data_IF_843393664822
#
_entry.id   IF_843393664822
#
_cell.length_a   1.000
_cell.length_b   1.000
_cell.length_c   1.000
_cell.angle_alpha   90.00
_cell.angle_beta   90.00
_cell.angle_gamma   90.00
#
_symmetry.space_group_name_H-M   'P 1'
#
loop_
_entity.id
_entity.type
_entity.pdbx_description
1 polymer ?
#
# COMPACT_ATOMS: atom_id res chain seq x y z
N UNK A 1 -25.13 -11.07 5.37
CA UNK A 1 -25.33 -10.51 3.64
C UNK A 1 -25.65 -9.39 3.60
N UNK A 2 -24.88 -8.24 3.44
CA UNK A 2 -25.16 -6.83 3.20
C UNK A 2 -25.20 -6.89 1.59
N UNK A 3 -26.51 -6.75 0.78
CA UNK A 3 -26.83 -6.38 -0.15
C UNK A 3 -26.10 -5.21 -0.77
N UNK A 4 -24.78 -4.86 -1.04
CA UNK A 4 -24.12 -3.75 -1.77
C UNK A 4 -25.39 -3.63 -2.91
N UNK A 5 -26.16 -2.24 -2.34
CA UNK A 5 -26.89 -1.61 -3.24
C UNK A 5 -26.10 -1.56 -4.59
N UNK A 6 -26.12 -2.21 -5.90
CA UNK A 6 -25.73 -1.79 -7.09
C UNK A 6 -26.41 -0.38 -7.02
N UNK A 7 -26.34 0.39 -6.95
CA UNK A 7 -26.78 1.98 -7.18
C UNK A 7 -26.20 1.85 -8.83
N UNK A 8 -26.98 1.85 -9.64
CA UNK A 8 -26.59 1.26 -11.06
C UNK A 8 -25.35 2.34 -11.84
N UNK A 9 -24.15 1.87 -11.81
CA UNK A 9 -22.59 2.71 -12.27
C UNK A 9 -23.19 3.63 -13.61
N UNK A 10 -23.17 4.86 -13.06
CA UNK A 10 -23.38 5.57 -14.73
C UNK A 10 -21.92 6.80 -14.58
N UNK A 11 -22.29 7.32 -16.25
CA UNK A 11 -21.00 8.36 -15.52
C UNK A 11 -20.93 9.42 -14.88
N UNK A 12 -22.09 9.84 -14.64
CA UNK A 12 -22.65 10.62 -12.84
C UNK A 12 -21.94 10.08 -12.11
N UNK A 13 -22.33 9.04 -11.78
CA UNK A 13 -21.81 8.53 -10.37
C UNK A 13 -20.17 8.02 -10.47
N UNK A 14 -19.72 8.05 -11.55
CA UNK A 14 -18.04 7.51 -11.90
C UNK A 14 -17.36 8.74 -11.05
N UNK A 15 -16.25 8.34 -9.86
CA UNK A 15 -15.21 9.34 -9.59
C UNK A 15 -13.84 8.16 -9.50
N UNK A 16 -12.47 9.21 -9.32
CA UNK A 16 -11.54 8.67 -9.81
C UNK A 16 -11.50 7.62 -9.13
N UNK A 17 -11.69 7.03 -8.05
CA UNK A 17 -11.53 5.77 -7.30
C UNK A 17 -12.67 4.50 -8.20
N UNK A 18 -13.72 4.69 -8.20
CA UNK A 18 -14.58 3.73 -8.40
C UNK A 18 -14.61 3.11 -10.13
N UNK A 19 -13.42 4.16 -11.32
CA UNK A 19 -13.65 3.74 -12.23
C UNK A 19 -12.76 2.75 -12.37
N UNK A 20 -11.49 2.32 -11.22
CA UNK A 20 -10.68 1.36 -10.99
C UNK A 20 -11.88 -0.37 -11.12
N UNK A 21 -12.81 -0.25 -10.49
CA UNK A 21 -13.41 -1.14 -10.30
C UNK A 21 -14.91 -1.69 -11.94
N UNK A 22 -14.80 -0.86 -13.11
CA UNK A 22 -14.76 -0.63 -14.27
C UNK A 22 -14.04 -1.54 -15.38
N UNK A 23 -14.86 -2.05 -16.27
CA UNK A 23 -14.22 -2.90 -17.30
C UNK A 23 -14.18 -2.27 -18.56
N UNK A 24 -13.48 -2.18 -19.44
CA UNK A 24 -13.80 -1.40 -20.84
C UNK A 24 -14.83 -1.37 -21.58
N UNK A 25 -15.33 -3.33 -21.53
CA UNK A 25 -16.97 -2.79 -22.14
C UNK A 25 -17.85 -2.38 -21.45
N UNK A 26 -17.50 -2.06 -19.79
CA UNK A 26 -18.50 -1.37 -19.09
C UNK A 26 -18.52 0.11 -19.81
N UNK A 27 -17.44 0.82 -19.73
CA UNK A 27 -17.31 1.83 -20.20
C UNK A 27 -18.08 2.78 -21.47
N UNK A 28 -17.82 1.39 -22.56
CA UNK A 28 -18.16 1.68 -23.69
C UNK A 28 -20.16 2.06 -23.53
N UNK A 29 -21.06 0.98 -22.61
CA UNK A 29 -22.41 0.96 -22.65
C UNK A 29 -22.48 2.63 -21.42
N UNK A 30 -21.44 2.74 -20.52
CA UNK A 30 -22.43 4.12 -19.64
C UNK A 30 -22.11 5.43 -20.79
N UNK A 31 -20.90 5.52 -21.24
CA UNK A 31 -20.87 6.21 -22.48
C UNK A 31 -22.55 6.03 -23.22
N UNK A 32 -22.84 4.93 -24.30
CA UNK A 32 -24.09 5.25 -24.18
C UNK A 32 -25.24 5.66 -23.78
N UNK A 33 -25.32 5.11 -22.93
CA UNK A 33 -26.39 5.33 -21.70
C UNK A 33 -26.51 6.79 -21.17
N UNK A 34 -25.25 7.61 -21.19
CA UNK A 34 -25.10 8.83 -20.73
C UNK A 34 -25.48 9.95 -21.90
N UNK A 35 -25.28 9.41 -23.14
CA UNK A 35 -25.84 9.70 -24.65
C UNK A 35 -26.71 10.52 -24.64
N UNK A 36 -28.41 9.09 -24.06
CA UNK A 36 -29.28 9.37 -23.66
C UNK A 36 -29.80 10.45 -22.59
N UNK A 37 -28.80 11.41 -22.01
CA UNK A 37 -28.61 12.28 -20.92
C UNK A 37 -28.37 13.35 -21.38
N UNK A 38 -29.25 14.39 -21.12
CA UNK A 38 -29.56 15.69 -21.86
C UNK A 38 -28.01 16.65 -21.47
N UNK A 39 -27.42 16.08 -20.35
CA UNK A 39 -26.27 16.57 -19.14
C UNK A 39 -24.92 16.13 -20.16
N UNK A 40 -24.61 15.22 -20.81
CA UNK A 40 -23.91 14.95 -21.13
C UNK A 40 -22.64 16.30 -21.52
N UNK A 41 -22.96 16.72 -22.17
CA UNK A 41 -22.25 17.83 -23.24
C UNK A 41 -21.45 18.46 -22.54
N UNK A 42 -21.74 19.40 -21.37
CA UNK A 42 -20.86 20.30 -20.60
C UNK A 42 -20.07 19.40 -19.50
N UNK A 43 -20.39 18.02 -19.63
CA UNK A 43 -19.62 17.25 -18.29
C UNK A 43 -18.48 16.34 -19.17
N UNK A 44 -18.64 15.78 -20.37
CA UNK A 44 -17.54 15.12 -21.29
C UNK A 44 -16.38 14.66 -20.86
N UNK A 45 -15.73 16.44 -20.41
CA UNK A 45 -14.39 16.31 -20.76
C UNK A 45 -13.76 16.32 -19.25
N UNK A 46 -15.06 16.53 -17.81
CA UNK A 46 -14.49 16.12 -16.66
C UNK A 46 -14.82 14.40 -17.09
N UNK A 47 -15.65 13.62 -17.13
CA UNK A 47 -15.53 12.29 -17.47
C UNK A 47 -14.66 11.36 -17.97
N UNK A 48 -14.14 11.91 -19.19
CA UNK A 48 -13.21 11.61 -20.24
C UNK A 48 -11.42 12.13 -18.93
N UNK A 49 -11.28 12.76 -18.43
CA UNK A 49 -10.42 12.83 -17.79
C UNK A 49 -10.37 12.02 -16.11
N UNK A 50 -11.72 11.43 -15.72
CA UNK A 50 -11.69 10.45 -15.10
C UNK A 50 -11.65 9.26 -15.58
N UNK A 51 -11.84 8.89 -16.64
CA UNK A 51 -11.63 7.48 -17.40
C UNK A 51 -10.16 7.60 -17.79
N UNK A 52 -9.15 8.96 -17.74
CA UNK A 52 -7.90 8.88 -18.19
C UNK A 52 -7.33 8.66 -17.03
N UNK A 53 -7.66 8.37 -16.06
CA UNK A 53 -6.77 8.27 -14.59
C UNK A 53 -6.76 6.47 -14.29
N UNK A 54 -7.93 5.90 -15.28
CA UNK A 54 -7.70 4.30 -15.05
C UNK A 54 -7.15 3.75 -16.58
N UNK A 55 -7.68 4.30 -17.56
CA UNK A 55 -7.76 3.60 -19.05
C UNK A 55 -6.94 4.89 -19.43
N UNK A 56 -6.41 4.29 -20.93
CA UNK A 56 -5.61 4.66 -21.73
C UNK A 56 -6.82 4.88 -22.89
N UNK A 57 -7.06 5.92 -23.18
CA UNK A 57 -8.02 5.87 -24.09
C UNK A 57 -7.39 7.00 -25.39
N UNK A 58 -7.39 5.85 -26.81
CA UNK A 58 -7.12 6.75 -27.95
C UNK A 58 -8.27 7.06 -28.92
N UNK A 59 -8.41 7.89 -29.82
CA UNK A 59 -9.31 8.26 -30.93
C UNK A 59 -8.42 7.35 -32.39
N UNK A 60 -9.94 6.49 -32.81
CA UNK A 60 -8.94 5.81 -34.52
C UNK A 60 -9.73 6.36 -35.41
N UNK A 61 -8.57 7.43 -35.65
CA UNK A 61 -9.12 7.96 -36.75
C UNK A 61 -9.04 7.49 -38.22
N UNK A 62 -9.17 6.01 -38.45
CA UNK A 62 -8.99 5.64 -39.63
C UNK A 62 -9.63 3.97 -39.54
N UNK A 63 -10.59 4.18 -39.63
CA UNK A 63 -11.40 2.39 -39.65
C UNK A 63 -10.55 1.74 -40.93
N UNK A 64 -9.78 0.95 -40.41
CA UNK A 64 -8.88 0.20 -41.47
C UNK A 64 -9.10 -1.26 -40.55
N UNK A 65 -9.15 -2.08 -41.07
CA UNK A 65 -9.46 -3.37 -39.94
C UNK A 65 -7.40 -3.78 -39.82
N UNK A 66 -6.80 -3.26 -40.71
CA UNK A 66 -5.07 -3.52 -40.22
C UNK A 66 -5.06 -2.94 -38.90
N UNK A 67 -5.36 -1.54 -38.90
CA UNK A 67 -5.07 -0.27 -37.60
C UNK A 67 -6.06 -1.09 -36.36
N UNK A 68 -7.14 -1.71 -36.60
CA UNK A 68 -7.88 -2.39 -35.77
C UNK A 68 -6.71 -3.35 -34.90
N UNK A 69 -6.84 -3.92 -35.87
CA UNK A 69 -5.80 -5.56 -35.89
C UNK A 69 -4.93 -5.02 -34.59
N UNK A 70 -4.04 -4.10 -34.88
CA UNK A 70 -2.56 -3.25 -34.37
C UNK A 70 -3.48 -2.82 -32.80
N UNK A 71 -4.51 -2.49 -32.89
CA UNK A 71 -4.86 -1.95 -31.64
C UNK A 71 -5.39 -3.11 -30.57
N UNK A 72 -5.95 -4.27 -30.89
CA UNK A 72 -6.20 -5.39 -30.55
C UNK A 72 -5.06 -5.94 -30.11
N UNK A 73 -4.03 -6.23 -30.66
CA UNK A 73 -2.44 -7.20 -30.65
C UNK A 73 -2.22 -6.28 -29.56
N UNK A 74 -1.77 -4.96 -29.11
CA UNK A 74 -1.59 -4.23 -28.01
C UNK A 74 -2.64 -4.56 -27.02
N UNK A 75 -3.84 -4.74 -26.85
CA UNK A 75 -4.81 -5.37 -25.95
C UNK A 75 -5.97 -4.25 -25.88
N UNK A 76 -5.77 -3.50 -26.72
CA UNK A 76 -7.28 -2.46 -26.43
C UNK A 76 -8.73 -3.00 -27.11
N UNK A 77 -9.27 -2.47 -26.65
CA UNK A 77 -10.71 -2.61 -26.70
C UNK A 77 -11.42 -1.74 -28.01
N UNK A 78 -11.86 -1.96 -29.06
CA UNK A 78 -12.49 -0.90 -30.00
C UNK A 78 -13.85 -0.42 -29.53
N UNK A 79 -14.53 0.33 -29.21
CA UNK A 79 -15.89 0.74 -29.46
C UNK A 79 -16.23 2.16 -30.71
N UNK A 80 -17.55 1.84 -31.20
CA UNK A 80 -17.94 3.45 -31.48
C UNK A 80 -18.30 4.34 -30.67
N UNK A 81 -18.43 5.17 -30.22
CA UNK A 81 -19.16 6.46 -29.14
C UNK A 81 -19.23 7.34 -29.88
N UNK A 82 -20.20 8.33 -29.76
CA UNK A 82 -20.73 9.49 -30.30
C UNK A 82 -20.16 10.57 -29.88
N UNK A 83 -19.24 11.82 -30.36
CA UNK A 83 -18.64 12.85 -29.72
C UNK A 83 -19.74 13.66 -30.26
N UNK A 84 -19.14 15.04 -29.52
CA UNK A 84 -19.76 16.29 -28.99
C UNK A 84 -20.44 16.86 -30.53
N UNK A 85 -20.02 16.56 -31.62
CA UNK A 85 -20.62 16.91 -32.76
C UNK A 85 -21.30 16.30 -33.35
N UNK A 86 -22.32 15.11 -33.13
CA UNK A 86 -23.40 13.63 -33.75
C UNK A 86 -22.12 13.21 -34.34
N UNK A 87 -21.25 13.44 -34.84
CA UNK A 87 -20.20 12.33 -35.35
C UNK A 87 -20.22 10.96 -34.66
N UNK A 88 -19.87 10.04 -35.56
CA UNK A 88 -19.37 8.51 -34.48
C UNK A 88 -18.24 8.22 -34.58
N UNK A 89 -17.18 8.25 -33.65
CA UNK A 89 -15.79 8.10 -33.64
C UNK A 89 -15.86 6.99 -32.85
N UNK A 90 -14.49 6.49 -33.19
CA UNK A 90 -14.08 5.12 -32.63
C UNK A 90 -12.94 5.55 -31.90
N UNK A 91 -13.44 4.73 -30.66
CA UNK A 91 -12.46 4.65 -29.63
C UNK A 91 -12.18 2.94 -29.09
N UNK A 92 -10.59 3.59 -28.67
CA UNK A 92 -9.78 2.19 -28.50
C UNK A 92 -9.63 2.17 -26.81
N UNK A 93 -9.97 1.62 -26.43
CA UNK A 93 -9.98 1.77 -24.60
C UNK A 93 -8.93 0.46 -23.77
N UNK A 94 -7.96 0.98 -23.07
CA UNK A 94 -7.31 -0.41 -22.63
C UNK A 94 -7.15 0.01 -21.50
N UNK A 95 -7.77 -1.30 -20.04
CA UNK A 95 -7.08 -0.52 -18.69
C UNK A 95 -5.77 -0.26 -18.37
N UNK A 96 -5.27 0.49 -17.63
CA UNK A 96 -3.53 0.51 -17.84
C UNK A 96 -3.79 -0.53 -16.75
N UNK A 97 -2.06 -1.11 -16.38
CA UNK A 97 -2.27 -2.38 -15.86
C UNK A 97 -1.19 -1.47 -14.81
N UNK A 98 -1.44 -2.19 -13.58
CA UNK A 98 -0.54 -1.75 -12.13
C UNK A 98 0.54 -3.03 -12.36
N UNK A 99 1.67 -2.45 -13.15
CA UNK A 99 2.53 -3.20 -12.78
C UNK A 99 3.66 -3.06 -12.11
N UNK A 100 3.98 -1.75 -11.55
CA UNK A 100 5.39 -1.21 -11.05
C UNK A 100 4.35 -0.85 -9.62
N UNK A 101 5.25 -0.42 -8.34
CA UNK A 101 4.60 0.02 -7.17
C UNK A 101 4.58 1.57 -7.27
N UNK A 102 5.37 2.24 -8.42
CA UNK A 102 4.96 3.60 -8.55
C UNK A 102 3.65 3.80 -9.29
N UNK A 103 3.23 2.64 -9.69
CA UNK A 103 1.62 3.28 -10.24
C UNK A 103 0.82 2.38 -9.80
N UNK A 104 1.02 2.62 -7.91
CA UNK A 104 0.11 2.25 -7.09
C UNK A 104 -0.38 3.65 -6.47
N UNK A 105 -1.89 4.26 -6.28
CA UNK A 105 -2.25 5.40 -5.63
C UNK A 105 -3.23 4.89 -4.81
N UNK A 106 -3.77 5.84 -3.94
CA UNK A 106 -4.63 6.13 -2.85
C UNK A 106 -5.91 5.65 -3.57
N UNK A 107 -6.22 5.82 -5.01
CA UNK A 107 -7.16 5.65 -5.62
C UNK A 107 -7.24 4.30 -5.98
N UNK A 108 -6.69 3.98 -6.51
CA UNK A 108 -6.16 2.41 -7.41
C UNK A 108 -6.31 1.05 -6.38
N UNK A 109 -5.34 1.74 -5.05
CA UNK A 109 -5.02 0.50 -3.91
C UNK A 109 -5.73 -0.37 -3.88
N UNK A 110 -7.38 -0.11 -3.05
CA UNK A 110 -8.33 -0.62 -2.94
C UNK A 110 -9.28 -1.53 -4.06
N UNK A 111 -8.46 -1.73 -4.89
CA UNK A 111 -9.38 -2.10 -6.26
C UNK A 111 -8.41 -3.36 -7.06
N UNK A 112 -7.01 -3.52 -6.19
CA UNK A 112 -6.56 -4.73 -6.72
C UNK A 112 -6.40 -5.85 -5.20
N UNK A 113 -6.30 -7.18 -5.73
CA UNK A 113 -6.40 -7.88 -4.81
C UNK A 113 -4.79 -8.01 -3.79
N UNK A 114 -4.82 -8.42 -2.71
CA UNK A 114 -3.29 -8.62 -1.74
C UNK A 114 -2.14 -9.44 -2.66
N UNK A 115 -3.01 -10.40 -3.21
CA UNK A 115 -1.98 -11.40 -4.59
C UNK A 115 -1.33 -10.47 -5.64
N UNK A 116 -2.21 -9.47 -6.32
CA UNK A 116 -1.78 -8.73 -7.11
C UNK A 116 -0.62 -7.63 -6.49
N UNK A 117 -0.91 -7.00 -5.41
CA UNK A 117 -0.47 -6.01 -4.62
C UNK A 117 1.09 -6.80 -4.43
N UNK A 118 1.19 -8.13 -4.03
CA UNK A 118 2.13 -9.03 -3.96
C UNK A 118 3.40 -9.43 -5.19
N UNK A 119 2.44 -9.66 -6.25
CA UNK A 119 2.93 -9.71 -7.51
C UNK A 119 3.92 -7.95 -8.01
N UNK A 120 3.56 -7.16 -7.44
CA UNK A 120 3.82 -6.12 -8.43
C UNK A 120 5.26 -5.26 -7.01
N UNK A 121 5.04 -6.05 -5.95
CA UNK A 121 6.44 -5.57 -5.11
C UNK A 121 7.49 -6.73 -5.43
N UNK A 122 7.57 -7.70 -5.80
CA UNK A 122 8.20 -9.00 -6.12
C UNK A 122 8.80 -8.57 -6.99
N UNK A 123 8.28 -7.99 -8.50
CA UNK A 123 8.61 -7.88 -9.74
C UNK A 123 9.86 -7.07 -9.98
N UNK A 124 9.44 -5.46 -8.64
CA UNK A 124 9.72 -4.24 -9.21
C UNK A 124 10.93 -4.48 -7.34
N UNK A 125 10.78 -4.62 -6.63
CA UNK A 125 11.39 -3.99 -4.98
C UNK A 125 11.47 -5.73 -4.41
N UNK A 126 12.84 -6.30 -5.21
CA UNK A 126 13.29 -7.80 -4.35
C UNK A 126 14.02 -7.42 -3.34
N UNK A 127 14.10 -6.50 -2.91
CA UNK A 127 14.94 -5.65 -1.79
C UNK A 127 14.25 -6.06 -0.60
N UNK A 128 13.18 -6.47 -0.54
CA UNK A 128 12.13 -6.99 1.13
C UNK A 128 11.17 -5.60 1.02
N UNK A 129 10.41 -5.55 1.77
CA UNK A 129 9.80 -4.44 2.83
C UNK A 129 10.17 -3.14 2.65
N UNK A 130 11.47 -3.29 3.72
CA UNK A 130 12.13 -1.92 3.87
C UNK A 130 12.94 -1.01 2.71
N UNK A 131 12.70 -1.50 1.34
CA UNK A 131 13.57 -1.39 0.22
C UNK A 131 12.44 -0.13 -0.09
N UNK A 132 10.89 0.05 -0.24
CA UNK A 132 10.19 0.36 -0.66
C UNK A 132 10.28 2.02 -0.10
N UNK A 133 9.77 3.06 -0.92
CA UNK A 133 9.77 4.28 -0.44
C UNK A 133 8.61 4.59 0.32
N UNK A 134 9.02 5.38 1.15
CA UNK A 134 7.57 5.54 2.46
C UNK A 134 6.27 5.83 2.17
N UNK A 135 6.63 6.61 1.02
CA UNK A 135 5.17 6.74 0.34
C UNK A 135 4.10 6.12 -0.42
N UNK A 136 5.30 5.19 -0.89
CA UNK A 136 4.88 3.66 -1.58
C UNK A 136 4.30 3.06 -0.53
N UNK A 137 4.88 3.09 0.94
CA UNK A 137 4.17 2.32 2.16
C UNK A 137 2.81 2.79 2.08
N UNK A 138 2.94 3.89 2.81
CA UNK A 138 1.77 4.77 2.89
C UNK A 138 0.57 4.50 2.25
N UNK A 139 0.76 4.42 0.61
CA UNK A 139 -0.60 4.08 -0.18
C UNK A 139 -0.74 2.06 -0.41
N UNK A 140 -0.06 1.82 0.46
CA UNK A 140 -0.13 0.45 0.32
C UNK A 140 -0.59 0.19 1.53
N UNK A 141 -0.37 0.61 2.99
CA UNK A 141 -1.18 0.25 3.64
C UNK A 141 -2.47 1.36 3.99
N UNK A 142 -2.58 2.07 3.36
CA UNK A 142 -3.89 2.80 3.07
C UNK A 142 -5.09 1.45 2.86
N UNK A 143 -4.49 0.27 1.63
CA UNK A 143 -5.85 0.02 1.27
C UNK A 143 -5.34 -1.61 1.91
N UNK A 144 -4.31 -1.80 2.84
CA UNK A 144 -3.67 -3.11 3.12
C UNK A 144 -3.04 -3.31 4.59
N UNK A 145 -3.31 -4.32 5.32
CA UNK A 145 -2.61 -4.83 6.26
C UNK A 145 -1.68 -5.50 5.95
N UNK A 146 -0.19 -4.66 6.26
CA UNK A 146 0.58 -5.24 5.72
C UNK A 146 1.42 -5.75 6.79
N UNK A 147 2.28 -6.86 7.26
CA UNK A 147 3.16 -7.97 8.50
C UNK A 147 4.10 -8.23 7.44
N UNK A 148 5.78 -8.03 7.88
CA UNK A 148 6.89 -8.32 7.59
C UNK A 148 7.30 -9.21 9.02
N UNK A 149 8.16 -10.53 8.56
CA UNK A 149 9.17 -11.29 9.36
C UNK A 149 10.47 -12.00 8.79
N UNK A 150 11.56 -11.58 9.21
CA UNK A 150 12.47 -12.74 8.77
C UNK A 150 12.82 -13.59 9.53
N UNK A 151 12.71 -14.95 9.45
CA UNK A 151 13.33 -15.94 9.64
C UNK A 151 13.96 -17.48 8.91
N UNK A 152 15.07 -18.04 9.34
CA UNK A 152 15.32 -19.08 8.18
C UNK A 152 14.36 -20.04 7.45
N UNK A 153 14.16 -20.37 6.75
CA UNK A 153 13.56 -21.27 5.88
C UNK A 153 12.86 -22.43 6.99
N UNK A 154 13.36 -23.11 7.11
CA UNK A 154 12.94 -23.80 8.52
C UNK A 154 12.01 -23.54 9.55
N UNK A 155 12.26 -22.32 10.54
CA UNK A 155 11.92 -21.94 10.49
C UNK A 155 10.28 -21.60 10.39
N UNK A 156 10.53 -20.68 9.42
CA UNK A 156 8.94 -20.11 8.77
C UNK A 156 8.14 -20.95 8.75
N UNK A 157 8.16 -22.35 7.90
CA UNK A 157 7.49 -23.12 7.54
C UNK A 157 7.11 -24.38 9.10
N UNK A 158 7.86 -24.09 10.25
CA UNK A 158 6.70 -24.87 11.20
C UNK A 158 5.22 -25.37 11.44
N UNK A 159 5.22 -26.26 10.82
CA UNK A 159 3.77 -26.77 11.34
C UNK A 159 3.36 -25.85 12.83
N UNK A 160 1.43 -25.08 12.04
CA UNK A 160 1.23 -24.87 13.42
C UNK A 160 1.91 -23.30 13.87
N UNK A 161 2.46 -22.91 13.09
CA UNK A 161 3.53 -21.53 13.35
C UNK A 161 3.09 -20.30 12.90
N UNK A 162 3.75 -19.40 12.67
CA UNK A 162 3.03 -18.06 12.08
C UNK A 162 3.04 -17.76 10.61
N UNK A 163 3.10 -18.44 9.88
CA UNK A 163 3.23 -18.39 8.72
C UNK A 163 1.58 -19.42 8.34
N UNK A 164 1.07 -20.44 8.91
CA UNK A 164 0.12 -21.19 8.73
C UNK A 164 -1.11 -20.40 9.23
N UNK A 165 -0.86 -19.78 10.48
CA UNK A 165 -1.78 -19.13 10.97
C UNK A 165 -2.16 -17.95 10.30
N UNK A 166 -1.45 -17.05 9.53
CA UNK A 166 -1.73 -15.84 8.92
C UNK A 166 -2.18 -16.41 7.54
N UNK A 167 -1.98 -17.31 6.95
CA UNK A 167 -2.55 -17.97 5.69
C UNK A 167 -4.02 -18.39 6.12
N UNK A 168 -4.41 -18.66 7.44
CA UNK A 168 -5.45 -18.78 7.72
C UNK A 168 -6.53 -17.78 8.09
N UNK A 169 -6.09 -16.59 8.49
CA UNK A 169 -6.49 -15.41 8.62
C UNK A 169 -6.59 -14.12 7.53
N UNK A 170 -6.66 -14.89 6.02
CA UNK A 170 -6.67 -14.62 4.90
C UNK A 170 -5.42 -13.79 4.72
N UNK A 171 -4.31 -14.01 5.11
CA UNK A 171 -3.04 -13.10 4.47
C UNK A 171 -2.30 -13.71 3.38
N UNK A 172 -2.39 -12.78 1.91
CA UNK A 172 -1.51 -13.43 1.35
C UNK A 172 0.05 -13.11 1.50
N UNK A 173 0.67 -14.23 1.20
CA UNK A 173 2.27 -14.06 1.39
C UNK A 173 2.94 -14.02 -0.01
N UNK A 174 4.10 -13.16 0.32
CA UNK A 174 5.25 -13.33 -0.76
C UNK A 174 6.66 -13.42 0.11
N UNK A 175 7.67 -14.35 -0.12
CA UNK A 175 8.92 -14.42 0.47
C UNK A 175 10.02 -14.58 -0.55
N UNK A 176 11.06 -13.58 -0.32
CA UNK A 176 11.69 -12.97 -0.86
C UNK A 176 12.91 -13.61 0.04
N UNK A 177 14.20 -14.85 -0.91
CA UNK A 177 14.97 -15.27 -0.04
C UNK A 177 16.10 -14.04 0.11
N UNK A 178 16.75 -14.09 1.29
CA UNK A 178 18.13 -13.28 2.04
C UNK A 178 19.17 -14.19 2.14
N UNK A 179 19.84 -14.85 1.67
CA UNK A 179 20.74 -15.99 2.15
C UNK A 179 20.16 -17.00 2.35
N UNK A 180 20.29 -17.21 3.61
CA UNK A 180 20.35 -18.79 4.88
C UNK A 180 18.36 -17.66 5.18
N UNK A 181 18.20 -16.73 5.32
CA UNK A 181 17.15 -16.20 5.46
C UNK A 181 16.12 -15.91 4.63
N UNK A 182 14.60 -15.94 4.85
CA UNK A 182 13.44 -15.64 4.26
C UNK A 182 12.68 -14.36 5.01
N UNK A 183 12.69 -13.23 4.10
CA UNK A 183 11.89 -12.29 4.73
C UNK A 183 10.39 -12.70 4.12
N UNK A 184 9.29 -12.67 4.81
CA UNK A 184 8.17 -13.18 4.27
C UNK A 184 7.32 -11.54 4.53
N UNK A 185 6.57 -11.59 3.43
CA UNK A 185 5.52 -10.42 3.62
C UNK A 185 4.57 -10.67 3.48
N UNK A 186 3.47 -10.57 4.47
CA UNK A 186 1.80 -10.61 4.24
C UNK A 186 1.32 -9.72 3.92
N UNK A 187 0.25 -9.64 3.63
CA UNK A 187 -0.69 -8.84 2.99
C UNK A 187 -2.30 -9.18 2.97
N UNK A 188 -2.90 -8.37 3.70
CA UNK A 188 -4.73 -8.65 3.80
C UNK A 188 -5.03 -7.42 3.08
N UNK A 189 -6.21 -7.47 2.56
CA UNK A 189 -6.92 -6.50 2.00
C UNK A 189 -7.71 -5.91 3.27
N UNK A 190 -7.76 -4.39 3.60
CA UNK A 190 -8.65 -4.02 4.35
C UNK A 190 -9.91 -4.11 4.37
N UNK A 191 -10.83 -4.05 5.01
CA UNK A 191 -12.28 -3.89 4.83
C UNK A 191 -12.60 -2.36 5.41
N UNK A 192 -13.85 -1.92 4.52
CA UNK A 192 -14.28 -0.67 4.78
C UNK A 192 -14.85 -0.58 6.29
N UNK A 193 -14.93 -1.65 7.33
CA UNK A 193 -15.71 -1.61 8.23
C UNK A 193 -14.42 -2.10 9.34
N UNK A 194 -13.00 -2.12 9.10
CA UNK A 194 -11.76 -1.82 9.93
C UNK A 194 -11.11 -0.61 9.84
N UNK A 195 -11.76 0.66 8.75
CA UNK A 195 -11.31 1.64 8.41
C UNK A 195 -12.53 2.76 9.75
N UNK A 196 -13.50 2.12 9.85
CA UNK A 196 -14.53 2.85 11.20
C UNK A 196 -13.97 2.81 12.54
N UNK A 197 -13.41 1.38 12.45
CA UNK A 197 -12.88 1.43 13.83
C UNK A 197 -11.29 1.84 14.24
N UNK A 198 -10.49 2.09 12.93
CA UNK A 198 -9.18 2.66 12.88
C UNK A 198 -9.50 3.96 13.16
N UNK A 199 -9.81 4.76 12.41
CA UNK A 199 -10.39 6.06 12.86
C UNK A 199 -10.94 6.57 14.45
N UNK A 200 -12.06 5.79 14.52
CA UNK A 200 -12.09 5.90 16.07
C UNK A 200 -11.45 5.92 17.55
N UNK A 201 -10.49 4.78 16.55
CA UNK A 201 -8.86 4.81 17.77
C UNK A 201 -7.99 5.28 17.73
N UNK A 202 -7.77 6.18 16.27
CA UNK A 202 -6.83 7.03 16.52
C UNK A 202 -7.75 9.11 16.76
N UNK A 203 -8.54 8.53 16.65
CA UNK A 203 -9.50 9.88 17.53
C UNK A 203 -9.62 9.82 18.84
N UNK A 204 -9.49 8.31 19.92
CA UNK A 204 -9.64 7.95 20.81
C UNK A 204 -8.66 8.82 21.67
N UNK A 205 -7.45 8.36 20.97
CA UNK A 205 -5.86 8.41 21.66
C UNK A 205 -5.51 9.97 21.59
N UNK A 206 -6.12 10.39 20.76
CA UNK A 206 -6.12 11.61 20.96
C UNK A 206 -7.20 12.53 22.03
N UNK A 207 -8.04 11.97 22.26
CA UNK A 207 -8.87 12.78 23.31
C UNK A 207 -8.77 12.08 24.64
N UNK A 208 -7.54 11.37 24.71
CA UNK A 208 -7.06 11.07 26.03
C UNK A 208 -6.58 12.11 26.84
N UNK A 209 -5.42 12.72 25.82
CA UNK A 209 -4.76 13.98 26.42
C UNK A 209 -5.27 15.15 27.10
N UNK A 210 -6.69 15.57 26.89
CA UNK A 210 -7.42 16.58 26.92
C UNK A 210 -9.05 16.71 28.09
N UNK A 211 -8.61 15.98 28.82
CA UNK A 211 -9.74 15.69 29.83
C UNK A 211 -9.17 16.73 30.75
N UNK A 212 -9.86 17.98 31.03
CA UNK A 212 -9.94 18.76 32.36
C UNK A 212 -10.33 18.09 33.89
N UNK A 213 -9.78 17.65 34.67
CA UNK A 213 -9.95 17.00 36.08
C UNK A 213 -11.06 17.64 36.53
N UNK A 214 -12.34 17.21 36.40
CA UNK A 214 -13.68 17.26 36.53
C UNK A 214 -13.43 16.33 38.10
N UNK A 215 -13.50 17.04 39.58
CA UNK A 215 -13.92 16.84 40.63
C UNK A 215 -15.04 15.84 40.68
N UNK A 216 -15.73 15.21 41.14
CA UNK A 216 -17.12 14.63 41.50
C UNK A 216 -17.36 14.49 43.13
N UNK A 217 -17.38 15.42 43.85
CA UNK A 217 -17.56 14.95 45.23
C UNK A 217 -19.33 13.98 45.25
N UNK A 218 -18.96 12.58 45.16
CA UNK A 218 -19.98 11.75 46.30
C UNK A 218 -19.15 11.15 47.06
N UNK A 219 -19.74 10.59 48.17
CA UNK A 219 -18.76 9.60 49.12
C UNK A 219 -19.40 8.46 48.90
N UNK A 220 -18.23 7.51 49.49
CA UNK A 220 -19.04 6.48 50.48
C UNK A 220 -17.54 5.95 50.87
N UNK A 221 -17.70 5.68 52.10
CA UNK A 221 -17.28 5.52 53.86
C UNK A 221 -16.22 4.12 53.41
N UNK A 222 -15.07 3.81 53.60
CA UNK A 222 -14.66 2.56 53.90
C UNK A 222 -13.19 3.18 54.78
N UNK A 223 -13.05 3.47 56.23
CA UNK A 223 -11.75 3.61 56.67
C UNK A 223 -11.35 2.20 56.56
N UNK A 224 -9.98 2.25 56.54
CA UNK A 224 -8.77 1.44 56.90
C UNK A 224 -7.26 2.41 56.96
N UNK A 225 -7.45 3.02 58.56
CA UNK A 225 -6.09 3.45 58.66
C UNK A 225 -4.74 2.68 58.57
N UNK A 226 -3.45 3.43 58.04
CA UNK A 226 -2.44 2.22 57.88
C UNK A 226 -1.44 3.39 57.20
N UNK A 227 -0.89 4.20 58.05
CA UNK A 227 0.48 4.82 58.73
C UNK A 227 1.51 4.57 57.94
N UNK A 228 2.64 5.81 57.52
CA UNK A 228 3.52 6.27 57.18
C UNK A 228 3.97 5.98 55.92
N UNK A 229 4.74 6.35 54.97
CA UNK A 229 5.67 7.92 55.20
C UNK A 229 6.06 8.41 53.91
N UNK A 230 6.48 9.56 54.13
CA UNK A 230 6.90 10.69 52.94
C UNK A 230 8.30 10.16 52.17
N UNK A 231 8.69 10.43 51.24
CA UNK A 231 10.01 11.10 50.62
C UNK A 231 10.61 9.83 50.02
N UNK A 232 10.45 9.74 48.52
CA UNK A 232 11.73 10.39 47.86
C UNK A 232 11.26 10.98 46.09
N UNK A 233 11.96 11.86 45.37
CA UNK A 233 11.57 12.83 44.42
C UNK A 233 12.89 12.34 43.72
N UNK A 234 12.31 11.29 42.95
CA UNK A 234 12.81 10.97 41.36
C UNK A 234 12.54 11.94 40.83
N UNK A 235 12.94 13.01 40.20
CA UNK A 235 13.07 13.93 38.66
C UNK A 235 14.07 12.76 38.34
N UNK A 236 13.79 12.31 37.33
CA UNK A 236 14.83 11.90 36.28
C UNK A 236 15.19 12.81 35.27
N UNK A 237 16.11 13.93 35.51
CA UNK A 237 16.92 15.28 34.97
C UNK A 237 17.51 14.52 33.63
N UNK A 238 17.33 14.42 32.40
CA UNK A 238 16.49 14.20 31.07
C UNK A 238 18.36 15.02 30.70
N UNK A 239 18.71 15.96 31.32
CA UNK A 239 20.26 16.23 30.85
C UNK A 239 21.50 15.95 31.28
N UNK A 240 21.82 14.82 31.64
CA UNK A 240 22.72 14.30 31.66
C UNK A 240 23.94 13.46 30.88
N UNK A 241 23.34 13.09 29.56
CA UNK A 241 24.01 12.41 28.44
C UNK A 241 24.29 13.55 27.44
N UNK A 242 25.55 14.07 28.29
CA UNK A 242 26.54 14.99 27.50
C UNK A 242 27.99 13.70 26.74
N UNK A 243 27.66 12.99 25.93
CA UNK A 243 28.28 13.41 24.60
C UNK A 243 29.84 12.97 25.25
N UNK A 244 30.14 11.96 26.27
CA UNK A 244 31.62 11.45 26.10
C UNK A 244 31.95 9.59 26.72
N UNK A 245 30.79 9.51 26.97
CA UNK A 245 31.25 7.81 26.86
C UNK A 245 31.00 7.21 25.32
N UNK A 246 32.06 8.03 24.48
CA UNK A 246 32.35 6.88 23.43
C UNK A 246 34.02 6.29 23.40
N UNK A 247 34.78 6.85 24.64
CA UNK A 247 36.28 5.98 24.24
C UNK A 247 36.40 4.42 25.05
N UNK A 248 36.24 4.17 24.16
CA UNK A 248 36.83 2.51 23.99
C UNK A 248 38.65 2.53 23.96
N UNK A 249 39.42 2.57 25.20
CA UNK A 249 40.84 2.29 25.57
C UNK A 249 40.99 1.06 24.51
N UNK A 250 41.41 0.75 23.39
CA UNK A 250 42.60 0.47 22.87
C UNK A 250 44.25 1.15 23.01
N UNK A 251 44.46 0.38 23.92
CA UNK A 251 46.03 0.61 23.78
C UNK A 251 46.53 -0.20 23.15
N UNK A 252 46.75 0.31 22.29
CA UNK A 252 47.57 -0.52 20.55
C UNK A 252 48.98 0.18 20.53
N UNK A 253 49.95 0.00 21.00
CA UNK A 253 51.17 0.24 20.58
C UNK A 253 51.99 0.51 19.36
N UNK A 254 52.06 1.35 18.87
CA UNK A 254 52.52 1.47 17.07
C UNK A 254 53.45 0.62 16.69
N UNK A 255 53.92 -0.24 17.07
CA UNK A 255 54.67 -1.54 16.69
C UNK A 255 53.87 -2.30 15.61
N UNK A 256 52.89 -2.71 16.39
CA UNK A 256 52.15 -4.02 15.99
C UNK A 256 51.20 -3.72 14.49
N UNK A 257 51.49 -2.51 13.93
CA UNK A 257 51.20 -2.34 12.63
C UNK A 257 52.28 -2.46 11.76
N UNK A 258 52.82 -3.31 11.91
CA UNK A 258 53.98 -4.21 10.68
C UNK A 258 52.53 -5.12 9.99
N UNK A 259 52.05 -4.16 9.00
CA UNK A 259 51.45 -4.88 7.82
C UNK A 259 52.23 -5.24 7.09
N UNK A 260 53.01 -6.85 7.25
CA UNK A 260 54.02 -7.43 5.72
C UNK A 260 52.75 -7.62 4.96
N UNK A 261 53.00 -6.56 4.00
CA UNK A 261 52.49 -7.38 2.63
C UNK A 261 53.03 -8.33 2.06
N UNK A 262 52.73 -9.62 2.13
CA UNK A 262 53.33 -11.11 2.27
C UNK A 262 52.89 -10.92 0.30
N UNK A 263 53.27 -10.50 -0.77
CA UNK A 263 53.40 -10.38 -1.82
C UNK A 263 52.79 -11.91 -2.60
N UNK A 264 51.72 -12.51 -2.72
CA UNK A 264 51.34 -13.87 -3.18
C UNK A 264 51.70 -13.43 -4.47
N UNK A 265 53.05 -13.76 -5.20
CA UNK A 265 53.33 -14.58 -6.16
C UNK A 265 52.76 -15.22 -6.77
N UNK A 266 52.27 -15.28 -8.22
CA UNK A 266 51.87 -15.81 -9.26
C UNK A 266 52.88 -16.83 -9.93
N UNK A 267 53.38 -18.16 -9.19
CA UNK A 267 54.54 -19.02 -9.98
C UNK A 267 54.03 -20.33 -10.34
N UNK A 268 54.20 -20.84 -11.47
CA UNK A 268 53.64 -21.32 -12.50
C UNK A 268 54.04 -23.31 -12.45
N UNK A 269 52.99 -23.85 -12.66
CA UNK A 269 53.90 -24.67 -13.62
C UNK A 269 53.53 -26.32 -12.88
N UNK A 270 52.43 -27.41 -13.19
CA UNK A 270 52.68 -28.50 -14.17
C UNK A 270 51.49 -29.34 -13.99
#
# INVERSE_FOLDING_TARGET
>A
MIKKSKNALTMKTLTKSNVWNVQENDVFRLWEMAEKDADLKDNMRHYIDILRSAFEIEEVKADKPEIIKKYEDRGFKIGSIKAEDGAKVKWAIKKRPIMRVTDLTYENIRHISAHKLLEVIDRNFGGGWDSLPQSIKDVIEHGFEICTTTLPKDRLHKAGGMYEKKKQDGFDVLEIPKGTWIEAIFAKEKSELEESQTRIKDQKDDALSSLPNIESEDGDQTEREGKYNDEDEDSYDEDKLMEESYRTTFETEPEDLDLEAEDVSDEEGF
#
